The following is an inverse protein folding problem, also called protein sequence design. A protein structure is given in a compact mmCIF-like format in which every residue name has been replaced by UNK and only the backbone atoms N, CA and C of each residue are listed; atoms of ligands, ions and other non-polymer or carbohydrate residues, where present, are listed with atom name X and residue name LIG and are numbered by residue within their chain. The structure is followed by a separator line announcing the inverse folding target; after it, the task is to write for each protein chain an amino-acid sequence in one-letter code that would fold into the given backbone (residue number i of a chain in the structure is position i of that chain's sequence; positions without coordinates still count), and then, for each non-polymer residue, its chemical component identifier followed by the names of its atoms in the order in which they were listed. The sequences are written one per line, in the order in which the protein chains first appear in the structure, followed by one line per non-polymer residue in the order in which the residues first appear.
data_IF_189256421688
#
_entry.id   IF_189256421688
#
_cell.length_a   1.000
_cell.length_b   1.000
_cell.length_c   1.000
_cell.angle_alpha   90.00
_cell.angle_beta   90.00
_cell.angle_gamma   90.00
#
_symmetry.space_group_name_H-M   'P 1'
#
loop_
_entity.id
_entity.type
_entity.pdbx_description
1 polymer ?
#
# COMPACT_ATOMS: atom_id res chain seq x y z
N UNK A 1 15.33 3.26 -6.45
CA UNK A 1 14.21 4.05 -6.36
C UNK A 1 13.20 3.26 -6.46
N UNK A 2 11.63 4.32 -5.86
CA UNK A 2 10.39 3.75 -6.63
C UNK A 2 9.46 4.75 -7.05
N UNK A 3 9.01 4.25 -7.99
CA UNK A 3 7.95 4.70 -8.31
C UNK A 3 6.40 4.31 -7.88
N UNK A 4 6.03 5.13 -7.11
CA UNK A 4 4.12 4.48 -7.14
C UNK A 4 3.64 4.71 -8.46
N UNK A 5 2.37 4.08 -8.43
CA UNK A 5 1.68 4.43 -9.64
C UNK A 5 1.81 4.85 -10.84
N UNK A 6 2.20 3.74 -11.22
CA UNK A 6 3.21 4.57 -12.61
C UNK A 6 2.30 4.28 -13.98
N UNK A 7 0.95 3.74 -13.52
CA UNK A 7 -0.48 3.78 -14.40
C UNK A 7 -0.92 5.37 -14.34
N UNK A 8 -0.78 6.00 -13.28
CA UNK A 8 -1.15 7.43 -13.73
C UNK A 8 -0.16 8.58 -14.67
N UNK A 9 1.16 7.99 -14.99
CA UNK A 9 1.88 8.65 -15.31
C UNK A 9 1.52 9.54 -16.85
N UNK A 10 1.72 10.47 -17.38
CA UNK A 10 1.11 11.29 -18.77
C UNK A 10 1.94 10.28 -19.85
N UNK A 11 2.01 10.50 -20.60
CA UNK A 11 2.56 10.58 -22.23
C UNK A 11 3.87 10.54 -22.20
N UNK A 12 4.30 11.32 -21.86
CA UNK A 12 5.32 12.41 -22.20
C UNK A 12 6.33 12.02 -21.13
N UNK A 13 6.07 11.64 -19.72
CA UNK A 13 6.82 11.31 -18.53
C UNK A 13 7.15 9.82 -18.79
N UNK A 14 5.86 8.81 -20.11
CA UNK A 14 6.66 7.66 -19.65
C UNK A 14 7.51 7.83 -20.80
N UNK A 15 7.76 8.16 -22.01
CA UNK A 15 8.69 8.50 -23.40
C UNK A 15 9.72 8.70 -22.36
N UNK A 16 10.33 9.66 -21.35
CA UNK A 16 11.07 10.25 -20.66
C UNK A 16 11.95 9.06 -19.56
N UNK A 17 10.57 8.41 -19.31
CA UNK A 17 11.18 6.84 -18.17
C UNK A 17 12.03 5.76 -19.13
N UNK A 18 11.61 5.20 -20.43
CA UNK A 18 11.36 4.68 -21.06
C UNK A 18 13.00 4.84 -21.81
N UNK A 19 13.52 5.90 -22.16
CA UNK A 19 14.57 6.74 -22.51
C UNK A 19 15.86 6.32 -20.97
N UNK A 20 15.47 7.18 -19.82
CA UNK A 20 15.74 6.47 -18.97
C UNK A 20 16.46 5.37 -18.61
N UNK A 21 15.18 4.70 -18.52
CA UNK A 21 15.62 2.82 -18.61
C UNK A 21 16.46 2.00 -19.77
N UNK A 22 16.25 2.54 -20.45
CA UNK A 22 17.48 2.44 -21.68
C UNK A 22 18.72 2.27 -21.31
N UNK A 23 18.69 4.50 -21.49
CA UNK A 23 20.52 4.82 -21.45
C UNK A 23 20.79 5.10 -20.17
N UNK A 24 20.32 5.65 -19.21
CA UNK A 24 20.41 5.31 -17.61
C UNK A 24 20.68 6.71 -17.66
N UNK A 25 20.28 7.89 -18.50
CA UNK A 25 20.89 9.48 -18.51
C UNK A 25 19.49 9.94 -18.35
N UNK A 26 19.56 10.92 -17.62
CA UNK A 26 18.08 12.12 -17.61
C UNK A 26 19.00 13.21 -17.85
N UNK A 27 17.77 14.29 -18.26
CA UNK A 27 17.93 15.70 -17.90
C UNK A 27 17.34 16.64 -16.91
N UNK A 28 17.73 17.56 -16.20
CA UNK A 28 16.83 17.73 -15.77
C UNK A 28 16.47 19.34 -16.44
N UNK A 29 14.84 19.41 -15.74
CA UNK A 29 13.98 20.41 -16.13
C UNK A 29 15.18 22.22 -16.94
N UNK A 30 15.17 22.32 -18.03
CA UNK A 30 15.84 23.08 -18.50
C UNK A 30 17.54 23.36 -18.23
N UNK A 31 17.53 22.09 -18.01
CA UNK A 31 19.49 21.83 -18.20
C UNK A 31 19.30 20.74 -19.60
N UNK A 32 20.53 21.40 -20.23
CA UNK A 32 20.76 20.15 -21.71
C UNK A 32 21.88 19.49 -21.16
N UNK A 33 22.23 19.11 -20.27
CA UNK A 33 23.54 18.67 -19.38
C UNK A 33 22.84 17.37 -19.57
N UNK A 34 23.11 15.95 -20.34
CA UNK A 34 22.96 14.62 -19.55
C UNK A 34 23.55 14.43 -18.03
N UNK A 35 22.49 13.72 -17.29
CA UNK A 35 23.58 12.84 -16.21
C UNK A 35 23.30 10.95 -16.45
N UNK A 36 24.44 10.79 -16.29
CA UNK A 36 24.30 9.17 -16.08
C UNK A 36 23.92 8.77 -14.63
N UNK A 37 23.26 8.05 -14.32
CA UNK A 37 23.15 7.49 -12.69
C UNK A 37 22.72 5.75 -12.93
N UNK A 38 23.66 5.10 -12.16
CA UNK A 38 23.05 3.87 -12.35
C UNK A 38 22.17 3.61 -10.86
N UNK A 39 21.09 2.77 -11.07
CA UNK A 39 19.88 3.09 -10.29
C UNK A 39 18.80 1.94 -10.58
N UNK A 40 18.51 0.94 -9.27
CA UNK A 40 17.32 0.13 -9.73
C UNK A 40 16.04 0.99 -9.25
N UNK A 41 15.52 0.57 -10.53
CA UNK A 41 14.21 1.26 -10.24
C UNK A 41 13.30 0.06 -9.77
N UNK A 42 12.23 -0.08 -8.98
CA UNK A 42 11.17 -0.74 -8.53
C UNK A 42 9.81 0.37 -8.87
N UNK A 43 8.59 -0.37 -9.54
CA UNK A 43 7.59 0.26 -9.70
C UNK A 43 6.24 -0.03 -9.43
N UNK A 44 5.11 0.59 -8.72
CA UNK A 44 4.34 0.19 -8.47
C UNK A 44 2.85 0.86 -9.21
N UNK A 45 2.09 0.36 -9.42
CA UNK A 45 0.39 0.74 -9.34
C UNK A 45 -0.58 -0.48 -8.94
N UNK A 46 -1.71 0.28 -8.93
CA UNK A 46 -2.89 -0.82 -8.64
C UNK A 46 -3.68 -0.90 -10.09
N UNK A 47 -3.50 -0.16 -10.92
CA UNK A 47 -4.23 -0.25 -12.62
C UNK A 47 -3.54 -1.12 -12.96
N UNK A 48 -4.46 -2.03 -13.72
CA UNK A 48 -4.24 -2.99 -15.04
C UNK A 48 -3.25 -1.66 -15.88
N UNK A 49 -2.02 -2.35 -16.40
CA UNK A 49 -1.38 -1.62 -16.94
C UNK A 49 -1.63 -2.80 -18.64
N UNK A 50 -1.67 -3.92 -18.68
CA UNK A 50 -2.36 -4.47 -20.08
C UNK A 50 -3.85 -3.86 -20.24
N UNK A 51 -4.66 -3.21 -19.36
CA UNK A 51 -5.86 -2.72 -19.85
C UNK A 51 -5.14 -1.42 -20.43
N UNK A 52 -4.26 -0.83 -19.79
CA UNK A 52 -4.05 0.81 -19.99
C UNK A 52 -3.27 0.92 -21.60
N UNK A 53 -2.72 -0.17 -21.76
CA UNK A 53 -1.95 -0.23 -23.32
C UNK A 53 -2.77 -0.45 -24.21
N UNK A 54 -3.88 -1.50 -23.96
CA UNK A 54 -5.33 -1.63 -24.94
C UNK A 54 -5.55 -0.32 -25.00
N UNK A 55 -5.85 0.62 -24.71
CA UNK A 55 -6.49 2.15 -23.86
C UNK A 55 -5.45 3.22 -24.40
N UNK A 56 -4.29 2.75 -25.17
CA UNK A 56 -3.68 3.81 -25.57
C UNK A 56 -3.59 4.43 -24.98
N UNK A 57 -3.36 4.37 -23.52
CA UNK A 57 -3.10 5.41 -22.34
C UNK A 57 -1.91 5.17 -21.40
N UNK A 58 -1.02 4.30 -21.53
CA UNK A 58 0.46 3.48 -21.44
C UNK A 58 1.10 2.76 -22.37
N UNK A 59 2.19 3.10 -22.98
CA UNK A 59 3.07 2.90 -24.34
C UNK A 59 3.34 1.28 -23.28
N UNK A 60 3.03 0.25 -24.64
CA UNK A 60 3.34 -1.09 -24.81
C UNK A 60 4.89 -1.34 -24.35
N UNK A 61 5.91 -0.19 -25.06
CA UNK A 61 7.60 -0.72 -25.32
C UNK A 61 7.91 -0.44 -23.52
N UNK A 62 7.30 0.38 -22.82
CA UNK A 62 7.56 1.01 -21.41
C UNK A 62 6.87 -0.49 -20.53
N UNK A 63 5.50 -0.68 -20.66
CA UNK A 63 5.31 -1.97 -20.51
C UNK A 63 6.18 -3.33 -19.95
N UNK A 64 6.59 -3.90 -20.95
CA UNK A 64 7.83 -4.95 -21.40
C UNK A 64 8.82 -4.10 -20.66
N UNK A 65 9.20 -3.35 -20.39
CA UNK A 65 10.73 -3.08 -19.76
C UNK A 65 10.57 -2.80 -18.21
N UNK A 66 9.42 -2.90 -17.94
CA UNK A 66 9.46 -2.64 -16.77
C UNK A 66 8.72 -4.03 -16.19
N UNK A 67 7.60 -5.09 -17.06
CA UNK A 67 7.15 -6.32 -16.87
C UNK A 67 8.42 -7.39 -16.86
N UNK A 68 9.74 -7.00 -16.18
CA UNK A 68 10.69 -8.03 -16.24
C UNK A 68 10.38 -9.44 -15.18
N UNK A 69 10.05 -8.77 -14.37
CA UNK A 69 8.98 -9.62 -12.82
C UNK A 69 8.46 -8.22 -11.98
N UNK A 70 7.55 -9.45 -12.37
CA UNK A 70 5.94 -8.75 -11.59
C UNK A 70 5.68 -9.42 -10.51
N UNK A 71 5.61 -8.44 -8.80
CA UNK A 71 5.02 -9.12 -7.67
C UNK A 71 3.86 -8.58 -7.80
N UNK A 72 2.75 -9.75 -7.54
CA UNK A 72 1.69 -9.53 -7.32
C UNK A 72 1.21 -9.61 -5.63
N UNK A 73 0.24 -8.75 -4.93
CA UNK A 73 0.49 -8.29 -3.80
C UNK A 73 -0.91 -8.66 -3.85
N UNK A 74 -1.47 -9.77 -3.02
CA UNK A 74 -2.96 -9.66 -3.28
C UNK A 74 -3.56 -9.13 -1.84
N UNK A 75 -4.44 -8.84 -2.12
CA UNK A 75 -5.36 -8.13 -0.90
C UNK A 75 -5.70 -8.87 0.28
N UNK A 76 -5.94 -8.29 1.44
CA UNK A 76 -5.34 -8.62 2.82
C UNK A 76 -6.52 -9.57 3.05
N UNK A 77 -7.76 -9.69 2.72
CA UNK A 77 -8.59 -10.66 2.58
C UNK A 77 -8.30 -12.52 2.43
N UNK A 78 -7.34 -12.34 1.55
CA UNK A 78 -6.76 -13.36 0.98
C UNK A 78 -5.59 -14.43 1.21
N UNK A 79 -5.77 -13.31 2.52
CA UNK A 79 -4.02 -13.00 3.31
C UNK A 79 -4.69 -13.32 5.03
N UNK A 80 -5.64 -14.40 5.28
CA UNK A 80 -6.38 -14.33 6.88
C UNK A 80 -5.23 -14.38 7.49
N UNK A 81 -4.05 -15.38 7.37
CA UNK A 81 -3.10 -15.62 8.31
C UNK A 81 -1.87 -14.27 8.52
N UNK A 82 -2.04 -13.58 7.96
CA UNK A 82 -1.13 -12.04 8.36
C UNK A 82 -2.24 -11.04 8.86
N UNK A 83 -3.46 -11.08 9.00
CA UNK A 83 -4.23 -10.29 9.95
C UNK A 83 -3.85 -10.04 11.84
N UNK A 84 -3.57 -11.09 11.81
CA UNK A 84 -3.47 -11.10 13.78
C UNK A 84 -1.68 -10.85 13.75
N UNK A 85 -0.73 -11.11 13.17
CA UNK A 85 0.65 -10.52 13.36
C UNK A 85 0.35 -9.20 13.24
N UNK A 86 0.10 -8.88 11.83
CA UNK A 86 -0.16 -7.58 11.54
C UNK A 86 -0.81 -6.32 12.88
N UNK A 87 -2.10 -7.12 13.35
CA UNK A 87 -2.84 -6.44 14.43
C UNK A 87 -2.07 -6.61 15.74
N UNK A 88 -1.29 -7.47 15.83
CA UNK A 88 -0.10 -7.32 17.30
C UNK A 88 1.04 -6.31 16.86
N UNK A 89 1.41 -6.40 15.75
CA UNK A 89 2.30 -5.06 15.69
C UNK A 89 1.51 -3.65 15.57
N UNK A 90 0.64 -3.49 14.97
CA UNK A 90 0.09 -2.30 15.17
C UNK A 90 -0.50 -1.54 16.51
N UNK A 91 -1.15 -2.66 17.33
CA UNK A 91 -1.01 -2.53 18.60
C UNK A 91 0.26 -1.93 19.29
N UNK A 92 0.95 -3.10 20.00
CA UNK A 92 2.44 -3.17 20.30
C UNK A 92 2.89 -1.43 19.88
N UNK A 93 2.79 -1.33 18.42
CA UNK A 93 3.62 0.20 18.16
C UNK A 93 2.94 1.38 18.94
N UNK A 94 1.39 1.18 18.24
CA UNK A 94 0.41 2.46 18.99
C UNK A 94 0.72 2.55 20.49
N UNK A 95 0.71 1.54 20.86
CA UNK A 95 0.59 1.62 22.49
C UNK A 95 1.69 2.04 22.49
N UNK A 96 2.86 1.86 22.46
CA UNK A 96 4.36 2.61 22.38
C UNK A 96 4.63 4.08 22.17
N UNK A 97 4.19 4.38 20.64
CA UNK A 97 3.51 5.63 20.69
C UNK A 97 2.90 6.61 21.45
N UNK A 98 2.09 5.91 22.01
CA UNK A 98 0.71 6.44 23.10
C UNK A 98 1.27 6.57 24.57
N UNK A 99 2.99 5.92 25.04
CA UNK A 99 2.92 5.96 26.53
C UNK A 99 1.82 5.14 26.89
N UNK A 100 0.87 4.05 26.88
CA UNK A 100 -0.06 3.69 27.47
C UNK A 100 0.84 2.70 27.20
N UNK A 101 0.21 1.51 28.43
CA UNK A 101 0.28 -0.28 28.09
C UNK A 101 -0.22 -0.64 27.25
N UNK A 102 0.52 -1.51 26.77
CA UNK A 102 -0.44 -2.51 25.37
C UNK A 102 -1.52 -3.58 26.36
N UNK A 103 -2.65 -2.82 25.49
CA UNK A 103 -3.72 -3.99 25.88
C UNK A 103 -3.60 -5.41 25.43
N UNK A 104 -4.42 -6.10 26.17
CA UNK A 104 -5.03 -7.70 25.97
C UNK A 104 -6.10 -7.68 24.50
N UNK A 105 -5.55 -8.54 24.03
CA UNK A 105 -6.52 -8.47 22.76
C UNK A 105 -7.24 -9.90 23.27
N UNK A 106 -8.63 -10.13 22.90
CA UNK A 106 -9.33 -10.57 23.23
C UNK A 106 -9.25 -11.89 22.66
N UNK A 107 -9.72 -12.73 22.88
CA UNK A 107 -9.50 -14.65 21.94
C UNK A 107 -10.09 -14.73 21.15
N UNK A 108 -11.48 -13.86 20.68
CA UNK A 108 -12.31 -14.14 19.57
C UNK A 108 -12.31 -12.68 18.64
N UNK A 109 -10.56 -12.07 18.82
CA UNK A 109 -10.06 -11.18 17.87
C UNK A 109 -10.13 -11.79 16.55
N UNK A 110 -9.54 -12.57 16.30
CA UNK A 110 -8.70 -12.92 15.40
C UNK A 110 -9.90 -13.71 14.46
N UNK A 111 -10.95 -14.60 14.96
CA UNK A 111 -12.27 -15.12 14.71
C UNK A 111 -12.64 -13.90 13.52
N UNK A 112 -12.99 -12.42 14.35
CA UNK A 112 -14.04 -11.81 13.74
C UNK A 112 -13.31 -10.53 12.91
N UNK A 113 -11.93 -10.50 12.86
CA UNK A 113 -10.98 -9.59 11.98
C UNK A 113 -10.81 -10.44 11.18
N UNK A 114 -10.65 -11.95 10.79
CA UNK A 114 -10.22 -12.95 9.96
C UNK A 114 -11.95 -12.80 8.53
N UNK A 115 -13.07 -12.83 9.28
CA UNK A 115 -14.51 -12.76 8.40
C UNK A 115 -15.07 -11.58 7.96
N UNK A 116 -13.78 -10.59 8.35
CA UNK A 116 -14.30 -9.01 7.77
C UNK A 116 -13.45 -8.79 6.47
N UNK A 117 -13.93 -8.49 5.71
CA UNK A 117 -13.02 -8.38 4.10
C UNK A 117 -12.31 -7.05 3.74
N UNK A 118 -11.93 -6.24 4.76
CA UNK A 118 -11.04 -5.55 4.81
C UNK A 118 -10.84 -4.67 3.41
N UNK A 119 -11.67 -3.94 2.69
CA UNK A 119 -11.85 -3.47 1.71
C UNK A 119 -10.29 -2.11 1.53
N UNK A 120 -10.24 -1.44 2.36
CA UNK A 120 -9.12 -0.62 2.46
C UNK A 120 -7.75 -1.60 3.06
N UNK A 121 -7.43 -2.95 2.77
CA UNK A 121 -6.13 -3.81 3.44
C UNK A 121 -5.99 -3.26 4.60
N UNK A 122 -4.93 -3.18 4.38
CA UNK A 122 -3.87 -3.07 5.75
C UNK A 122 -4.25 -1.56 6.12
N UNK A 123 -4.37 -0.47 5.12
CA UNK A 123 -4.23 1.05 5.86
C UNK A 123 -5.46 1.07 6.64
N UNK A 124 -6.73 -0.11 6.29
CA UNK A 124 -8.12 0.11 6.90
C UNK A 124 -7.99 -0.47 8.18
N UNK A 125 -7.11 -1.74 8.49
CA UNK A 125 -6.59 -2.34 9.17
C UNK A 125 -5.86 -1.68 10.31
N UNK A 126 -5.14 -1.20 9.79
CA UNK A 126 -3.69 0.35 10.91
C UNK A 126 -5.20 1.00 11.53
N UNK A 127 -5.39 1.66 10.84
CA UNK A 127 -6.49 2.59 10.92
C UNK A 127 -7.50 2.70 12.09
N UNK A 128 -8.26 1.48 12.00
CA UNK A 128 -9.15 0.92 12.62
C UNK A 128 -8.54 0.54 14.28
N UNK A 129 -7.56 -0.05 14.60
CA UNK A 129 -6.34 -0.08 15.81
C UNK A 129 -6.48 1.28 16.22
N UNK A 130 -5.66 1.67 15.52
CA UNK A 130 -5.29 3.13 16.34
C UNK A 130 -6.12 3.90 17.02
N UNK A 131 -7.40 4.04 15.94
CA UNK A 131 -8.99 4.60 16.57
C UNK A 131 -9.17 3.62 18.53
N UNK A 132 -9.25 2.41 18.09
CA UNK A 132 -9.77 1.25 18.42
C UNK A 132 -8.81 1.54 19.99
N UNK A 133 -7.68 1.82 19.90
CA UNK A 133 -6.92 2.22 20.88
C UNK A 133 -6.65 3.55 21.87
N UNK A 134 -7.24 4.88 21.31
CA UNK A 134 -7.03 5.87 21.21
C UNK A 134 -9.13 6.20 22.20
N UNK A 135 -9.77 5.13 21.88
CA UNK A 135 -11.00 5.15 22.39
C UNK A 135 -10.84 4.18 23.76
N UNK A 136 -9.72 3.33 24.03
CA UNK A 136 -9.96 1.98 24.67
C UNK A 136 -10.22 2.36 26.60
N UNK A 137 -10.89 2.33 27.00
CA UNK A 137 -11.82 2.47 28.05
C UNK A 137 -11.34 0.87 28.44
N UNK A 138 -10.24 0.33 28.98
CA UNK A 138 -9.76 -0.17 29.54
C UNK A 138 -8.58 -1.01 29.36
N UNK A 139 -8.11 -2.50 29.37
CA UNK A 139 -7.19 -3.20 29.37
C UNK A 139 -6.99 -4.58 28.31
N UNK A 140 -7.94 -4.13 27.65
CA UNK A 140 -8.69 -5.94 26.98
C UNK A 140 -9.51 -5.04 25.77
N UNK A 141 -8.77 -5.18 24.32
CA UNK A 141 -8.93 -4.53 23.03
C UNK A 141 -9.99 -5.85 22.62
N UNK A 142 -11.54 -5.16 22.38
CA UNK A 142 -11.89 -6.33 21.78
C UNK A 142 -12.97 -6.14 20.64
N UNK A 143 -13.12 -7.20 19.43
CA UNK A 143 -13.82 -7.24 18.22
C UNK A 143 -14.48 -5.85 17.78
N UNK A 144 -15.96 -5.61 18.62
CA UNK A 144 -16.28 -4.75 18.82
C UNK A 144 -15.95 -2.99 18.67
N UNK A 145 -14.81 -2.75 19.04
CA UNK A 145 -13.80 -1.40 19.17
C UNK A 145 -12.78 -1.51 17.98
N UNK A 146 -12.30 -2.03 17.23
CA UNK A 146 -12.02 -2.43 16.07
C UNK A 146 -13.57 -2.18 15.01
N UNK A 147 -14.26 -2.83 14.96
CA UNK A 147 -15.63 -3.05 13.74
C UNK A 147 -16.34 -1.80 14.03
N UNK A 148 -16.24 -1.23 15.11
CA UNK A 148 -17.41 0.04 15.29
C UNK A 148 -16.36 1.21 14.46
N UNK A 149 -15.13 1.23 14.59
CA UNK A 149 -14.16 2.31 13.73
C UNK A 149 -14.41 1.59 12.45
N UNK A 150 -14.37 0.58 11.79
CA UNK A 150 -14.65 0.49 10.28
C UNK A 150 -16.14 1.09 9.95
N UNK A 151 -16.86 1.07 10.67
CA UNK A 151 -18.41 1.19 10.28
C UNK A 151 -18.66 2.77 10.05
N UNK A 152 -18.01 3.28 11.01
CA UNK A 152 -17.66 5.26 11.58
C UNK A 152 -17.11 5.56 9.63
N UNK A 153 -16.33 4.86 9.25
CA UNK A 153 -15.18 5.73 7.73
C UNK A 153 -16.03 5.27 6.44
N UNK A 154 -16.95 4.75 6.44
CA UNK A 154 -17.81 4.79 5.06
C UNK A 154 -18.65 5.93 5.17
N UNK A 155 -18.27 6.90 4.37
CA UNK A 155 -19.43 8.21 4.24
C UNK A 155 -20.15 7.44 2.73
N UNK A 156 -21.31 7.66 3.06
CA UNK A 156 -22.55 7.09 1.66
C UNK A 156 -22.11 8.20 0.74
#
# INVERSE_FOLDING_TARGET
MLLDEIGEMSPRMQAKLLRFLNDGTFRRVGEDHEIHVDVRVICATQKNLVELVQKGLFREDLYYRLNVLTLNLPPLRDCPQDIMPLTELFVARFADEQGVPRPKLSADLSTVLTRYGWPGNVRQLKNAIYRALTQLEGYELRPQDILSCCLTTMPR
#
